data_IF_061326991264
#
_entry.id   IF_061326991264
#
_cell.length_a   1.000
_cell.length_b   1.000
_cell.length_c   1.000
_cell.angle_alpha   90.00
_cell.angle_beta   90.00
_cell.angle_gamma   90.00
#
_symmetry.space_group_name_H-M   'P 1'
#
loop_
_entity.id
_entity.type
_entity.pdbx_description
1 polymer ?
#
# COMPACT_ATOMS: atom_id res chain seq x y z
N UNK A 1 5.45 13.12 4.37
CA UNK A 1 5.65 13.66 2.94
C UNK A 1 6.42 15.26 3.40
N UNK A 2 6.30 16.10 3.71
CA UNK A 2 6.37 17.58 4.36
C UNK A 2 7.97 17.63 4.81
N UNK A 3 8.41 16.54 5.59
CA UNK A 3 9.37 16.42 6.42
C UNK A 3 10.31 15.58 5.86
N UNK A 4 10.18 14.72 4.85
CA UNK A 4 11.20 13.99 3.98
C UNK A 4 11.63 15.12 2.82
N UNK A 5 11.18 16.35 2.51
CA UNK A 5 11.70 16.61 1.57
C UNK A 5 12.40 18.37 2.27
N UNK A 6 12.27 18.49 3.66
CA UNK A 6 12.30 19.34 4.38
C UNK A 6 13.60 19.69 4.72
N UNK A 7 14.26 17.85 5.27
CA UNK A 7 15.60 18.18 6.08
C UNK A 7 16.51 17.58 5.60
N UNK A 8 17.57 17.92 5.41
CA UNK A 8 18.59 17.24 4.89
C UNK A 8 19.24 16.39 5.95
N UNK A 9 19.35 15.17 5.34
CA UNK A 9 20.00 13.82 6.27
C UNK A 9 21.33 14.11 7.01
N UNK A 10 21.08 14.19 8.20
CA UNK A 10 22.11 13.93 9.35
C UNK A 10 21.53 13.04 9.89
N UNK A 11 22.93 12.44 10.64
CA UNK A 11 22.85 11.14 11.38
C UNK A 11 21.24 11.32 13.00
N UNK A 12 20.21 10.82 12.41
CA UNK A 12 19.64 10.31 13.93
C UNK A 12 18.34 11.49 13.58
N UNK A 13 17.67 11.78 12.51
CA UNK A 13 16.52 12.74 12.81
C UNK A 13 15.46 12.28 13.08
N UNK A 14 15.06 11.96 14.51
CA UNK A 14 13.76 11.60 15.32
C UNK A 14 12.40 12.16 14.18
N UNK A 15 11.54 11.16 13.57
CA UNK A 15 10.42 11.90 12.73
C UNK A 15 9.73 13.07 13.89
N UNK A 16 9.36 14.34 13.99
CA UNK A 16 8.59 15.14 14.72
C UNK A 16 7.26 15.77 13.90
N UNK A 17 6.02 15.20 14.72
CA UNK A 17 4.89 15.41 14.25
C UNK A 17 4.31 16.98 14.95
N UNK A 18 3.34 16.99 14.04
CA UNK A 18 2.30 18.75 14.33
C UNK A 18 3.49 19.78 14.35
N UNK A 19 4.34 19.70 13.28
CA UNK A 19 5.33 20.86 13.23
C UNK A 19 5.29 21.31 11.88
N UNK A 20 4.65 20.64 10.76
CA UNK A 20 4.79 21.24 9.08
C UNK A 20 3.45 22.83 9.37
N UNK A 21 2.86 23.37 8.61
CA UNK A 21 2.25 24.71 8.65
C UNK A 21 0.68 24.13 8.26
N UNK A 22 -0.39 24.51 8.83
CA UNK A 22 -1.31 23.91 8.52
C UNK A 22 -1.99 24.60 7.42
N UNK A 23 -1.34 25.46 6.72
CA UNK A 23 -1.65 25.81 5.69
C UNK A 23 -1.18 24.46 4.46
N UNK A 24 -0.07 24.30 4.25
CA UNK A 24 1.04 23.21 3.52
C UNK A 24 -0.29 21.81 3.73
N UNK A 25 -0.54 21.62 5.26
CA UNK A 25 -1.00 20.41 5.64
C UNK A 25 -2.22 20.15 4.75
N UNK A 26 -3.03 21.66 4.99
CA UNK A 26 -4.74 21.37 4.26
C UNK A 26 -4.50 21.29 3.22
N UNK A 27 -3.62 21.95 1.86
CA UNK A 27 -3.58 21.34 0.55
C UNK A 27 -2.90 19.80 0.29
N UNK A 28 -1.88 19.76 1.15
CA UNK A 28 -1.13 18.16 1.05
C UNK A 28 -2.77 16.98 1.46
N UNK A 29 -3.89 17.30 2.46
CA UNK A 29 -4.73 16.57 2.59
C UNK A 29 -5.74 16.66 1.60
N UNK A 30 -6.16 17.91 0.61
CA UNK A 30 -7.03 17.97 0.15
C UNK A 30 -6.58 17.49 -1.14
N UNK A 31 -5.28 17.58 -1.53
CA UNK A 31 -4.46 16.64 -2.90
C UNK A 31 -4.80 15.30 -2.45
N UNK A 32 -4.23 14.93 -1.14
CA UNK A 32 -4.16 13.56 -1.65
C UNK A 32 -5.84 12.91 -1.62
N UNK A 33 -6.56 13.41 -0.71
CA UNK A 33 -8.47 13.34 -0.80
C UNK A 33 -8.54 13.19 -2.28
N UNK A 34 -8.27 14.02 -3.40
CA UNK A 34 -8.79 13.79 -4.70
C UNK A 34 -7.68 12.91 -5.14
N UNK A 35 -6.80 12.50 -4.59
CA UNK A 35 -5.83 11.51 -5.77
C UNK A 35 -6.46 10.36 -5.23
N UNK A 36 -6.96 9.97 -4.04
CA UNK A 36 -7.76 8.82 -3.61
C UNK A 36 -9.19 8.79 -4.21
N UNK A 37 -9.93 10.00 -4.50
CA UNK A 37 -11.07 9.53 -5.14
C UNK A 37 -10.57 9.37 -6.32
N UNK A 38 -9.83 10.08 -7.60
CA UNK A 38 -9.65 9.80 -8.76
C UNK A 38 -8.96 8.09 -9.29
N UNK A 39 -8.41 7.89 -8.34
CA UNK A 39 -8.10 6.29 -8.12
C UNK A 39 -9.63 5.01 -8.19
N UNK A 40 -10.07 5.56 -6.92
CA UNK A 40 -11.07 5.00 -6.41
C UNK A 40 -11.97 4.86 -7.87
N UNK A 41 -11.82 6.16 -8.61
CA UNK A 41 -13.15 6.32 -10.22
C UNK A 41 -12.99 5.62 -11.18
N UNK A 42 -11.06 5.22 -10.92
CA UNK A 42 -10.77 4.81 -12.12
C UNK A 42 -10.36 3.31 -12.14
N UNK A 43 -10.98 2.59 -11.18
CA UNK A 43 -10.85 1.70 -10.80
C UNK A 43 -10.89 0.29 -11.60
N UNK A 44 -10.13 -0.63 -12.46
CA UNK A 44 -10.42 -1.76 -13.08
C UNK A 44 -10.86 -2.98 -12.37
N UNK A 45 -11.60 -3.73 -13.05
CA UNK A 45 -12.10 -5.33 -12.46
C UNK A 45 -10.60 -5.95 -11.98
N UNK A 46 -9.21 -5.80 -12.01
CA UNK A 46 -8.78 -6.11 -11.87
C UNK A 46 -7.38 -5.98 -10.95
N UNK A 47 -8.35 -4.51 -10.41
CA UNK A 47 -7.47 -3.68 -9.33
C UNK A 47 -6.97 -4.57 -8.39
N UNK A 48 -5.88 -4.78 -6.92
CA UNK A 48 -5.62 -5.43 -6.28
C UNK A 48 -5.03 -6.70 -6.59
N UNK A 49 -5.33 -7.34 -7.54
CA UNK A 49 -4.82 -8.70 -8.28
C UNK A 49 -3.43 -8.91 -7.77
N UNK A 50 -2.43 -7.82 -7.88
CA UNK A 50 -0.81 -8.22 -7.70
C UNK A 50 -0.62 -7.56 -6.37
N UNK A 51 -1.64 -7.52 -5.16
CA UNK A 51 -1.93 -6.81 -3.56
C UNK A 51 -1.75 -8.17 -3.13
N UNK A 52 -1.23 -9.60 -3.37
CA UNK A 52 -1.28 -11.09 -2.67
C UNK A 52 -0.48 -11.10 -1.73
N UNK A 53 -0.61 -11.42 -0.34
CA UNK A 53 0.67 -11.61 0.54
C UNK A 53 1.74 -12.14 -0.16
N UNK A 54 2.20 -12.89 -0.67
CA UNK A 54 2.92 -13.53 -1.11
C UNK A 54 3.78 -12.50 -1.84
N UNK A 55 3.31 -11.81 -2.67
CA UNK A 55 4.19 -10.48 -3.58
C UNK A 55 4.22 -9.60 -2.32
N UNK A 56 3.84 -9.36 -1.72
CA UNK A 56 3.91 -8.29 -0.39
C UNK A 56 5.13 -8.91 0.37
N UNK A 57 4.95 -9.68 0.88
CA UNK A 57 6.08 -10.27 1.79
C UNK A 57 7.36 -10.36 0.82
N UNK A 58 7.74 -10.60 -0.37
CA UNK A 58 8.36 -10.99 -1.39
C UNK A 58 9.19 -9.19 -1.55
N UNK A 59 8.06 -8.08 -1.60
CA UNK A 59 9.10 -7.19 -1.58
C UNK A 59 9.25 -6.26 -0.41
N UNK A 60 8.84 -6.50 0.57
CA UNK A 60 8.74 -5.92 1.95
C UNK A 60 10.43 -6.79 2.39
N UNK A 61 10.57 -8.22 1.98
CA UNK A 61 11.77 -8.70 2.18
C UNK A 61 12.95 -7.87 1.56
N UNK A 62 12.91 -7.71 0.30
CA UNK A 62 13.96 -7.25 -0.08
C UNK A 62 14.16 -5.97 -0.15
N UNK A 63 13.10 -5.08 0.41
CA UNK A 63 13.37 -3.97 0.88
C UNK A 63 14.38 -3.57 2.56
N UNK A 64 13.92 -5.00 3.12
CA UNK A 64 14.44 -4.67 3.95
C UNK A 64 16.05 -5.19 4.47
N UNK A 65 16.10 -6.36 3.21
CA UNK A 65 17.41 -6.85 2.98
C UNK A 65 18.28 -5.56 2.26
N UNK A 66 18.02 -4.65 0.95
CA UNK A 66 18.63 -3.77 1.43
C UNK A 66 18.87 -2.88 1.79
N UNK A 67 17.83 -2.46 3.03
CA UNK A 67 17.99 -2.01 3.90
C UNK A 67 16.92 -0.72 3.50
N UNK A 68 16.49 -0.51 3.09
CA UNK A 68 15.39 0.68 2.44
C UNK A 68 14.78 0.99 3.78
N UNK A 69 13.97 2.27 2.84
CA UNK A 69 13.11 2.59 3.96
C UNK A 69 11.70 1.83 3.65
N UNK A 70 10.72 1.80 4.77
CA UNK A 70 9.63 0.97 4.37
C UNK A 70 8.82 1.95 3.49
N UNK A 71 8.74 3.12 3.29
CA UNK A 71 8.13 3.42 2.19
C UNK A 71 8.43 3.19 1.07
N UNK A 72 9.67 2.60 0.41
CA UNK A 72 10.25 2.32 -0.58
C UNK A 72 9.26 0.90 -1.45
N UNK A 73 9.01 0.20 0.27
CA UNK A 73 8.37 -1.06 -0.13
C UNK A 73 6.95 -0.75 -0.61
N UNK A 74 6.15 0.10 -0.02
CA UNK A 74 4.33 0.40 -0.17
C UNK A 74 4.68 1.07 -1.37
N UNK A 75 5.91 2.03 -2.08
CA UNK A 75 5.48 2.64 -3.23
C UNK A 75 6.15 1.78 -4.49
N UNK A 76 6.60 0.74 -3.86
CA UNK A 76 7.00 -0.53 -5.01
C UNK A 76 5.69 -1.06 -5.75
N UNK A 77 4.90 -1.60 -4.70
CA UNK A 77 3.81 -2.10 -4.37
C UNK A 77 2.95 -1.71 -5.24
N UNK A 78 2.65 -0.48 -5.55
CA UNK A 78 1.83 0.44 -5.88
C UNK A 78 2.15 0.72 -7.44
N UNK A 79 3.66 0.60 -7.52
CA UNK A 79 4.23 0.77 -8.94
C UNK A 79 3.66 -0.27 -9.74
N UNK A 80 4.23 -1.42 -9.12
CA UNK A 80 4.01 -2.95 -9.38
C UNK A 80 2.18 -3.13 -10.12
N UNK A 81 1.58 -3.04 -9.02
CA UNK A 81 0.02 -3.04 -9.45
C UNK A 81 -0.64 -2.45 -10.26
N UNK A 82 -0.02 -0.68 -10.50
CA UNK A 82 -0.57 -0.24 -11.77
C UNK A 82 0.26 -0.45 -13.15
N UNK A 83 1.51 -0.82 -13.06
CA UNK A 83 1.89 -1.70 -14.05
C UNK A 83 1.23 -2.95 -14.67
N UNK A 84 1.18 -4.07 -13.40
CA UNK A 84 0.75 -5.04 -14.09
C UNK A 84 -0.65 -4.69 -14.59
N UNK A 85 -1.77 -4.17 -13.69
CA UNK A 85 -2.98 -3.82 -14.26
C UNK A 85 -3.00 -3.15 -15.55
N UNK A 86 -2.74 -2.22 -16.02
CA UNK A 86 -2.29 -1.63 -17.17
C UNK A 86 -1.90 -2.38 -18.31
N UNK A 87 -0.56 -3.53 -17.79
CA UNK A 87 -0.22 -4.62 -18.73
C UNK A 87 -1.05 -5.76 -19.42
N UNK A 88 -1.89 -6.04 -17.86
CA UNK A 88 -3.29 -6.81 -18.60
C UNK A 88 -4.24 -6.58 -19.00
N UNK A 89 -4.69 -5.21 -19.12
CA UNK A 89 -5.36 -4.78 -20.23
C UNK A 89 -5.25 -4.20 -21.75
N UNK A 90 -3.76 -4.22 -21.72
CA UNK A 90 -3.13 -3.76 -22.99
C UNK A 90 -3.14 -5.18 -24.06
N UNK A 91 -2.80 -6.09 -22.91
CA UNK A 91 -2.85 -7.57 -23.35
C UNK A 91 -3.96 -8.06 -23.96
N UNK A 92 -5.38 -7.71 -23.02
CA UNK A 92 -6.57 -7.93 -23.26
C UNK A 92 -7.09 -7.61 -24.70
N UNK A 93 -7.67 -6.34 -24.46
CA UNK A 93 -7.55 -5.18 -25.67
C UNK A 93 -6.66 -5.44 -27.08
N UNK A 94 -5.17 -6.22 -26.78
CA UNK A 94 -4.83 -6.19 -28.04
C UNK A 94 -5.04 -7.81 -28.79
N UNK A 95 -5.22 -8.99 -27.92
CA UNK A 95 -5.32 -10.30 -28.34
C UNK A 95 -7.10 -10.66 -28.38
N UNK A 96 -7.85 -9.63 -28.16
CA UNK A 96 -9.85 -9.64 -28.23
C UNK A 96 -9.66 -9.77 -30.26
N UNK A 97 -10.33 -11.17 -30.74
CA UNK A 97 -10.83 -11.04 -32.17
C UNK A 97 -12.16 -10.15 -32.02
N UNK A 98 -12.77 -9.23 -32.70
CA UNK A 98 -13.64 -8.38 -32.80
C UNK A 98 -14.96 -9.49 -32.26
N UNK A 99 -15.62 -10.15 -31.24
CA UNK A 99 -16.78 -10.66 -31.71
C UNK A 99 -16.60 -12.58 -30.38
N UNK A 100 -15.46 -11.48 -29.76
CA UNK A 100 -14.79 -13.29 -28.56
C UNK A 100 -15.83 -12.16 -27.31
N UNK A 101 -16.52 -13.14 -26.28
CA UNK A 101 -17.27 -12.59 -24.97
C UNK A 101 -15.88 -13.06 -24.04
N UNK A 102 -15.77 -12.55 -23.48
CA UNK A 102 -14.63 -12.81 -22.13
C UNK A 102 -14.62 -13.60 -21.52
N UNK A 103 -13.87 -14.63 -21.69
CA UNK A 103 -13.98 -15.77 -20.21
C UNK A 103 -13.60 -15.15 -19.14
N UNK A 104 -13.68 -16.40 -18.24
CA UNK A 104 -13.74 -15.79 -16.61
C UNK A 104 -12.46 -15.47 -15.95
N UNK A 105 -11.70 -14.46 -15.22
CA UNK A 105 -10.87 -13.83 -15.11
C UNK A 105 -9.60 -14.85 -14.53
N UNK A 106 -10.27 -15.89 -14.01
CA UNK A 106 -9.09 -16.79 -13.61
C UNK A 106 -8.04 -17.59 -14.67
N UNK A 107 -8.45 -17.84 -16.13
CA UNK A 107 -7.78 -18.24 -17.09
C UNK A 107 -6.85 -17.22 -17.88
N UNK A 108 -7.29 -16.24 -17.19
CA UNK A 108 -6.57 -14.60 -17.98
C UNK A 108 -5.36 -14.54 -16.90
N UNK A 109 -5.31 -15.11 -15.34
CA UNK A 109 -4.05 -14.94 -14.83
C UNK A 109 -3.35 -15.88 -15.04
N UNK A 110 -3.58 -16.89 -15.64
CA UNK A 110 -2.53 -18.13 -15.63
C UNK A 110 -1.74 -17.88 -16.56
N UNK A 111 -2.33 -17.39 -17.92
CA UNK A 111 -1.71 -17.17 -19.26
C UNK A 111 -0.81 -15.83 -18.71
N UNK A 112 -0.78 -14.90 -18.17
CA UNK A 112 -0.44 -13.68 -17.91
C UNK A 112 0.97 -14.05 -16.88
N UNK A 113 0.67 -14.74 -15.65
CA UNK A 113 1.27 -15.37 -15.12
C UNK A 113 1.98 -16.19 -15.89
N UNK A 114 2.27 -17.49 -16.69
CA UNK A 114 2.78 -17.79 -17.91
C UNK A 114 4.16 -17.06 -18.70
N UNK A 115 3.52 -16.24 -19.21
CA UNK A 115 3.77 -15.07 -19.63
C UNK A 115 5.20 -14.59 -19.04
N UNK A 116 4.99 -14.05 -18.05
CA UNK A 116 6.25 -13.24 -16.98
C UNK A 116 6.32 -13.88 -16.14
N UNK A 117 6.31 -14.94 -15.99
CA UNK A 117 6.95 -16.27 -15.56
C UNK A 117 8.42 -16.00 -14.93
N UNK A 118 9.30 -15.75 -16.61
CA UNK A 118 10.80 -15.91 -16.73
C UNK A 118 11.16 -14.39 -16.21
N UNK A 119 10.31 -13.56 -16.08
CA UNK A 119 11.09 -11.90 -15.87
C UNK A 119 10.08 -11.08 -14.94
N UNK A 120 9.22 -11.98 -13.89
CA UNK A 120 8.70 -11.20 -13.39
C UNK A 120 9.31 -10.71 -11.90
N UNK A 121 10.20 -11.60 -11.78
CA UNK A 121 11.42 -11.30 -10.34
C UNK A 121 12.16 -10.40 -10.58
N UNK A 122 12.41 -9.73 -11.68
CA UNK A 122 13.07 -8.78 -12.10
C UNK A 122 12.07 -7.85 -12.68
N UNK A 123 10.61 -7.59 -12.63
CA UNK A 123 9.82 -6.65 -12.97
C UNK A 123 9.45 -6.21 -11.77
N UNK A 124 9.50 -7.45 -10.42
CA UNK A 124 9.46 -6.95 -9.26
C UNK A 124 10.07 -5.28 -8.57
N UNK A 125 11.65 -6.11 -9.00
CA UNK A 125 13.07 -5.90 -8.42
C UNK A 125 12.88 -4.30 -9.09
N UNK A 126 12.72 -4.51 -10.21
CA UNK A 126 12.76 -3.03 -11.33
C UNK A 126 11.99 -2.04 -9.73
N UNK A 127 10.53 -2.47 -9.71
CA UNK A 127 10.28 -1.42 -8.85
C UNK A 127 10.19 -1.33 -8.12
N UNK A 128 11.15 -2.40 -7.04
CA UNK A 128 12.01 -1.69 -5.73
C UNK A 128 12.88 -0.56 -6.24
N UNK A 129 13.62 -0.82 -7.80
CA UNK A 129 14.60 0.11 -7.99
C UNK A 129 14.30 1.47 -8.23
N UNK A 130 13.26 1.67 -9.07
CA UNK A 130 12.18 3.08 -9.45
C UNK A 130 11.97 3.34 -7.91
N UNK A 131 10.79 2.59 -7.10
CA UNK A 131 10.73 2.82 -5.73
C UNK A 131 12.10 4.10 -5.00
N UNK A 132 13.12 2.91 -4.75
CA UNK A 132 14.50 4.11 -4.39
C UNK A 132 14.62 4.91 -4.86
N UNK A 133 14.78 5.22 -6.06
CA UNK A 133 15.51 6.54 -6.69
C UNK A 133 14.27 7.43 -7.12
N UNK A 134 12.88 7.71 -6.74
CA UNK A 134 11.92 8.32 -6.39
C UNK A 134 11.92 9.25 -4.96
N UNK A 135 12.11 8.49 -3.84
CA UNK A 135 11.98 8.65 -2.96
C UNK A 135 12.80 8.88 -1.70
N UNK A 136 14.28 7.79 -2.45
CA UNK A 136 15.62 8.08 -1.32
C UNK A 136 16.55 9.32 -2.32
N UNK A 137 17.41 10.22 -1.55
CA UNK A 137 18.07 11.09 -2.09
C UNK A 137 19.73 9.97 -1.68
N UNK A 138 19.82 9.22 -0.20
CA UNK A 138 21.33 9.08 -0.26
C UNK A 138 21.26 6.95 -0.12
N UNK A 139 19.99 6.98 -0.24
CA UNK A 139 20.11 4.99 0.11
C UNK A 139 19.55 4.41 -1.51
N UNK A 140 20.01 5.38 -2.48
CA UNK A 140 19.29 4.59 -4.24
C UNK A 140 20.22 2.88 -4.01
N UNK A 141 18.80 2.43 -4.77
CA UNK A 141 19.45 1.08 -5.51
C UNK A 141 20.54 1.09 -6.70
N UNK A 142 21.99 1.95 -6.18
CA UNK A 142 22.29 1.19 -8.25
C UNK A 142 22.21 -0.17 -8.68
N UNK A 143 22.48 0.36 -10.41
CA UNK A 143 22.62 -1.24 -11.37
C UNK A 143 23.25 -2.25 -10.57
N UNK A 144 24.55 -1.89 -9.73
CA UNK A 144 26.10 -2.10 -9.74
C UNK A 144 24.93 -3.72 -8.00
N UNK A 145 24.84 -2.74 -7.23
CA UNK A 145 24.16 -2.80 -6.26
C UNK A 145 23.11 -4.43 -6.85
N UNK A 146 22.22 -4.01 -7.25
CA UNK A 146 21.22 -4.57 -7.93
C UNK A 146 21.08 -5.85 -8.54
N UNK A 147 22.04 -6.12 -9.77
CA UNK A 147 23.22 -6.91 -10.10
C UNK A 147 23.46 -7.79 -8.82
N UNK A 148 24.06 -7.93 -8.03
CA UNK A 148 24.50 -8.37 -7.12
C UNK A 148 23.48 -9.20 -6.09
N UNK A 149 22.29 -7.98 -5.74
CA UNK A 149 21.24 -8.97 -5.30
C UNK A 149 20.78 -9.53 -5.86
N UNK A 150 19.95 -9.28 -7.28
CA UNK A 150 19.80 -10.81 -7.92
C UNK A 150 20.10 -11.87 -8.12
N UNK A 151 21.89 -11.46 -8.31
CA UNK A 151 22.58 -12.82 -8.07
C UNK A 151 22.53 -13.47 -6.99
N UNK A 152 22.28 -12.57 -5.96
CA UNK A 152 22.24 -13.20 -4.34
C UNK A 152 21.18 -14.17 -4.00
N UNK A 153 20.13 -13.79 -4.95
CA UNK A 153 19.14 -14.80 -4.79
C UNK A 153 19.01 -15.70 -6.13
N UNK A 154 19.86 -15.73 -6.56
CA UNK A 154 19.88 -17.37 -7.78
C UNK A 154 19.15 -16.45 -8.93
N UNK A 155 19.69 -15.18 -9.19
CA UNK A 155 19.17 -14.63 -10.74
C UNK A 155 20.39 -13.90 -11.33
N UNK A 156 20.58 -14.82 -12.51
CA UNK A 156 21.45 -14.27 -13.34
C UNK A 156 20.97 -13.24 -14.09
N UNK A 157 21.46 -11.55 -14.12
CA UNK A 157 20.60 -10.44 -14.87
C UNK A 157 21.70 -9.91 -14.95
N UNK A 158 21.77 -9.07 -16.60
CA UNK A 158 22.72 -8.31 -17.05
C UNK A 158 22.18 -7.07 -16.59
N UNK A 159 23.00 -5.93 -16.34
CA UNK A 159 22.77 -4.56 -16.00
C UNK A 159 22.20 -3.85 -17.44
N UNK A 160 21.90 -4.45 -18.79
CA UNK A 160 21.27 -3.96 -19.55
C UNK A 160 20.00 -4.54 -19.77
N UNK A 161 19.33 -5.81 -19.36
CA UNK A 161 17.95 -6.19 -18.69
C UNK A 161 17.79 -5.70 -18.00
N UNK A 162 18.30 -5.46 -16.96
CA UNK A 162 17.55 -4.49 -15.58
C UNK A 162 17.08 -3.08 -16.10
N UNK A 163 17.83 -2.28 -16.74
CA UNK A 163 17.72 -1.24 -17.84
C UNK A 163 16.38 -1.28 -18.48
N UNK A 164 16.74 -1.98 -19.20
CA UNK A 164 15.47 -2.57 -20.08
C UNK A 164 14.29 -2.47 -19.42
N UNK A 165 14.17 -3.08 -18.05
CA UNK A 165 12.91 -3.51 -17.56
C UNK A 165 12.40 -2.33 -16.95
N UNK A 166 13.67 -1.45 -16.42
CA UNK A 166 13.29 -0.18 -15.32
C UNK A 166 12.06 0.64 -16.71
N UNK A 167 13.08 1.09 -17.76
CA UNK A 167 12.34 1.50 -18.72
C UNK A 167 11.02 1.03 -20.05
N UNK A 168 10.86 0.03 -19.41
CA UNK A 168 9.42 -0.97 -20.18
C UNK A 168 8.56 -0.38 -18.67
N UNK A 169 9.28 -0.44 -17.40
CA UNK A 169 7.85 -0.32 -16.88
C UNK A 169 7.45 1.35 -16.82
N UNK A 170 8.43 2.45 -16.70
CA UNK A 170 8.50 3.85 -16.84
C UNK A 170 7.46 3.96 -18.13
N UNK A 171 7.87 3.60 -18.88
CA UNK A 171 6.53 3.65 -20.33
C UNK A 171 5.59 3.32 -20.63
N UNK A 172 5.47 1.98 -19.69
CA UNK A 172 4.29 1.51 -19.88
C UNK A 172 3.18 2.53 -18.00
N UNK A 173 3.67 3.24 -17.42
CA UNK A 173 3.01 3.71 -17.03
C UNK A 173 3.23 5.58 -17.57
N UNK A 174 3.47 5.55 -18.51
CA UNK A 174 3.98 6.52 -19.30
C UNK A 174 4.39 7.96 -18.18
N UNK A 175 5.62 7.44 -17.53
CA UNK A 175 6.32 8.14 -16.35
C UNK A 175 5.95 8.85 -15.52
N UNK A 176 3.96 8.28 -15.38
CA UNK A 176 3.20 8.91 -13.93
C UNK A 176 3.81 7.86 -12.55
N UNK A 177 5.02 8.36 -12.21
CA UNK A 177 5.29 7.20 -10.90
C UNK A 177 4.54 8.02 -9.71
N UNK A 178 4.24 9.10 -9.65
CA UNK A 178 3.59 9.98 -8.34
C UNK A 178 2.44 9.27 -8.12
N UNK A 179 2.99 8.00 -7.68
CA UNK A 179 1.12 7.78 -6.90
C UNK A 179 1.31 7.84 -4.89
N UNK A 180 0.02 8.30 -4.28
CA UNK A 180 0.13 8.33 -2.84
C UNK A 180 0.26 6.59 -2.85
N UNK A 181 0.76 6.18 -1.53
CA UNK A 181 0.99 5.25 -0.83
C UNK A 181 0.18 5.02 0.58
N UNK A 182 0.03 3.71 0.88
CA UNK A 182 -0.86 3.84 2.28
C UNK A 182 0.04 4.41 3.46
N UNK A 183 1.35 4.28 3.07
CA UNK A 183 2.41 4.92 4.48
C UNK A 183 2.21 6.47 4.31
N UNK A 184 2.00 7.17 3.19
CA UNK A 184 2.23 8.32 3.54
C UNK A 184 0.69 9.04 3.62
N UNK A 185 -0.47 8.60 3.49
CA UNK A 185 -1.74 8.79 4.07
C UNK A 185 -1.43 8.87 5.91
N UNK A 186 -0.83 7.84 6.29
CA UNK A 186 -0.74 7.25 7.82
C UNK A 186 0.11 8.88 7.71
N UNK A 187 1.18 9.02 7.65
CA UNK A 187 2.10 9.99 8.02
C UNK A 187 1.46 11.42 7.89
N UNK A 188 0.86 11.65 6.91
CA UNK A 188 0.11 13.24 6.89
C UNK A 188 -1.17 13.33 7.86
N UNK A 189 -1.76 11.93 8.02
CA UNK A 189 -3.25 12.28 9.10
C UNK A 189 -2.26 12.38 10.39
N UNK A 190 -1.40 11.36 10.72
CA UNK A 190 -0.64 11.70 11.71
C UNK A 190 -0.14 13.21 12.09
N UNK A 191 0.58 13.62 11.11
CA UNK A 191 0.53 15.22 11.21
C UNK A 191 -0.05 15.96 11.77
N UNK A 192 -1.66 15.96 10.52
CA UNK A 192 -2.35 16.85 11.35
C UNK A 192 -3.05 16.12 12.78
N UNK A 193 -3.19 15.19 13.48
CA UNK A 193 -3.04 14.64 14.70
C UNK A 193 -2.53 15.52 15.87
N UNK A 194 -1.40 15.29 15.26
CA UNK A 194 -0.19 16.21 16.01
C UNK A 194 -0.10 17.60 16.08
N UNK A 195 -0.84 18.52 15.53
CA UNK A 195 -1.42 20.01 15.48
C UNK A 195 -2.57 19.75 16.37
N UNK A 196 -3.70 18.66 16.64
CA UNK A 196 -4.45 19.17 17.13
C UNK A 196 -4.52 18.11 18.78
N UNK A 197 -3.77 17.35 18.82
CA UNK A 197 -3.64 16.79 19.64
C UNK A 197 -2.03 17.05 20.50
N UNK A 198 -1.22 17.59 20.81
CA UNK A 198 -0.29 18.03 21.13
C UNK A 198 1.03 16.96 22.07
N UNK A 199 0.29 16.97 23.00
CA UNK A 199 0.07 15.94 24.07
C UNK A 199 0.19 14.15 23.71
N UNK A 200 -0.11 14.25 22.93
CA UNK A 200 -0.10 12.93 22.19
C UNK A 200 1.25 12.34 21.28
N UNK A 201 1.70 11.41 22.14
CA UNK A 201 3.13 10.92 21.40
C UNK A 201 3.55 10.01 20.27
N UNK A 202 2.88 11.17 18.99
CA UNK A 202 2.82 11.12 17.73
C UNK A 202 4.01 10.04 16.93
N UNK A 203 5.34 9.98 17.76
CA UNK A 203 6.37 8.90 17.51
C UNK A 203 5.76 7.68 17.39
N UNK A 204 5.52 6.97 19.05
CA UNK A 204 5.22 6.00 19.48
C UNK A 204 3.95 5.60 19.12
N UNK A 205 3.13 6.27 17.99
CA UNK A 205 1.69 6.04 17.90
C UNK A 205 2.35 5.45 16.44
N UNK A 206 3.26 6.27 15.56
CA UNK A 206 3.77 6.21 14.45
C UNK A 206 4.43 4.68 13.60
N UNK A 207 4.88 4.44 15.02
CA UNK A 207 6.19 2.90 15.33
C UNK A 207 4.56 1.51 14.93
N UNK A 208 4.14 2.08 15.71
CA UNK A 208 2.30 0.71 16.11
C UNK A 208 1.66 0.85 14.51
N UNK A 209 1.35 2.45 14.03
CA UNK A 209 0.84 2.25 12.43
C UNK A 209 1.74 1.42 11.99
N UNK A 210 2.95 1.57 11.97
CA UNK A 210 3.85 1.08 10.64
C UNK A 210 4.10 -0.71 11.05
N UNK A 211 3.68 -1.11 12.26
CA UNK A 211 3.14 -2.31 12.52
C UNK A 211 1.86 -2.98 11.92
N UNK A 212 0.80 -2.17 12.06
CA UNK A 212 -0.61 -2.03 11.75
C UNK A 212 -0.60 -2.30 10.38
N UNK A 213 -0.16 -1.78 9.51
CA UNK A 213 -0.23 -0.98 8.22
C UNK A 213 0.22 -2.11 7.58
N UNK A 214 1.87 -2.37 7.76
CA UNK A 214 2.17 -4.53 7.74
C UNK A 214 1.53 -5.43 7.55
N UNK A 215 1.13 -5.41 8.97
CA UNK A 215 -0.32 -6.35 9.15
C UNK A 215 -1.26 -6.79 8.21
N UNK A 216 -1.63 -5.31 7.82
CA UNK A 216 -2.93 -5.33 7.21
C UNK A 216 -2.58 -5.77 6.12
N UNK A 217 -1.32 -5.00 5.44
CA UNK A 217 -0.92 -5.11 4.43
C UNK A 217 -1.14 -6.93 3.70
N UNK A 218 -0.18 -8.02 4.90
CA UNK A 218 0.23 -9.04 4.92
C UNK A 218 -0.82 -10.35 4.90
N UNK A 219 -2.18 -9.35 5.39
CA UNK A 219 -3.57 -9.81 5.88
C UNK A 219 -4.56 -9.70 5.17
N UNK A 220 -4.08 -8.81 4.05
CA UNK A 220 -5.03 -8.33 3.54
C UNK A 220 -6.50 -8.93 2.67
N UNK A 221 -6.50 -9.80 2.31
CA UNK A 221 -7.61 -11.02 2.35
C UNK A 221 -8.37 -11.08 3.72
N UNK A 222 -7.98 -11.71 4.76
CA UNK A 222 -8.33 -11.54 5.75
C UNK A 222 -9.20 -10.85 6.32
N UNK A 223 -8.41 -9.44 5.89
CA UNK A 223 -9.03 -8.72 7.24
C UNK A 223 -10.37 -8.05 5.98
N UNK A 224 -10.23 -8.02 4.83
CA UNK A 224 -10.78 -6.85 3.77
C UNK A 224 -12.39 -8.18 3.60
N UNK A 225 -11.77 -9.50 3.51
CA UNK A 225 -13.27 -10.58 3.59
C UNK A 225 -14.06 -10.57 4.83
N UNK A 226 -13.90 -10.11 5.71
CA UNK A 226 -14.06 -9.99 7.68
C UNK A 226 -14.84 -9.08 7.35
N UNK A 227 -14.36 -7.73 6.72
CA UNK A 227 -15.00 -6.15 6.83
C UNK A 227 -15.88 -6.43 5.75
N UNK A 228 -16.32 -7.26 4.73
CA UNK A 228 -16.93 -7.45 3.77
C UNK A 228 -18.13 -7.83 4.42
N UNK A 229 -17.90 -9.13 5.17
CA UNK A 229 -19.34 -9.48 6.05
C UNK A 229 -19.78 -8.73 6.68
N UNK A 230 -19.15 -7.86 7.73
CA UNK A 230 -19.61 -7.11 8.49
C UNK A 230 -20.03 -5.94 8.00
N UNK A 231 -19.67 -5.15 6.81
CA UNK A 231 -20.19 -4.26 6.24
C UNK A 231 -22.16 -4.92 5.14
N UNK A 232 -21.71 -6.00 4.80
CA UNK A 232 -22.89 -6.89 3.95
C UNK A 232 -23.76 -7.23 5.11
N UNK A 233 -23.21 -7.51 6.30
CA UNK A 233 -24.42 -8.57 7.23
C UNK A 233 -24.31 -9.74 6.44
N UNK A 234 -23.98 -10.16 5.49
CA UNK A 234 -23.74 -11.57 5.78
C UNK A 234 -22.08 -12.24 5.12
N UNK A 235 -22.89 -13.61 5.34
CA UNK A 235 -21.90 -14.64 5.76
C UNK A 235 -21.01 -14.98 4.49
N UNK A 236 -22.18 -14.77 3.16
CA UNK A 236 -22.02 -15.54 1.76
C UNK A 236 -21.98 -14.07 0.73
N UNK A 237 -21.32 -13.13 0.93
CA UNK A 237 -21.27 -12.24 -0.39
C UNK A 237 -21.52 -12.45 -1.36
N UNK A 238 -22.32 -11.82 -2.78
CA UNK A 238 -22.55 -12.08 -4.10
C UNK A 238 -21.40 -11.47 -4.89
N UNK A 239 -20.89 -12.09 -5.90
CA UNK A 239 -20.11 -11.51 -6.61
C UNK A 239 -20.08 -10.05 -7.25
N UNK A 240 -21.64 -9.68 -7.03
CA UNK A 240 -21.55 -8.00 -7.56
C UNK A 240 -21.22 -6.89 -6.21
N UNK A 241 -21.74 -7.85 -4.95
CA UNK A 241 -21.29 -7.35 -3.58
C UNK A 241 -19.61 -6.83 -2.94
N UNK A 242 -19.12 -8.07 -3.78
CA UNK A 242 -17.67 -8.09 -3.67
C UNK A 242 -17.03 -7.12 -4.80
N UNK A 243 -17.81 -6.66 -5.72
CA UNK A 243 -16.93 -6.02 -6.95
C UNK A 243 -17.32 -4.13 -6.70
N UNK A 244 -18.20 -4.32 -5.96
CA UNK A 244 -18.84 -2.98 -5.60
C UNK A 244 -17.93 -2.37 -4.17
N UNK A 245 -17.33 -3.42 -3.75
CA UNK A 245 -16.66 -3.65 -2.50
C UNK A 245 -14.82 -3.35 -2.55
N UNK A 246 -14.82 -3.60 -4.03
CA UNK A 246 -13.53 -3.14 -4.40
C UNK A 246 -13.15 -1.11 -4.11
N UNK A 247 -13.77 -0.94 -4.06
CA UNK A 247 -13.77 0.50 -3.76
C UNK A 247 -13.35 1.05 -2.14
N UNK A 248 -13.99 0.00 -1.14
CA UNK A 248 -13.64 -0.16 -0.24
C UNK A 248 -12.15 -0.56 0.39
N UNK A 249 -11.88 -1.48 -0.75
CA UNK A 249 -10.74 -2.60 -0.41
C UNK A 249 -9.42 -1.56 -1.39
N UNK A 250 -9.34 -0.53 -1.62
CA UNK A 250 -8.78 0.60 -2.46
C UNK A 250 -8.24 1.60 -1.67
N UNK A 251 -9.42 1.73 -1.08
CA UNK A 251 -9.50 3.01 -0.21
C UNK A 251 -8.64 3.25 0.78
N UNK A 252 -7.11 4.20 0.08
CA UNK A 252 -5.84 4.30 0.86
C UNK A 252 -6.45 5.36 2.32
N UNK A 253 -7.42 6.37 2.16
CA UNK A 253 -7.59 6.85 3.11
C UNK A 253 -8.47 6.25 4.29
N UNK A 254 -9.37 5.65 4.09
CA UNK A 254 -9.76 4.55 5.47
C UNK A 254 -8.71 3.43 5.32
N UNK A 255 -7.72 2.93 5.16
CA UNK A 255 -7.23 2.51 5.43
C UNK A 255 -6.28 3.46 6.53
N UNK A 256 -5.77 4.40 6.09
CA UNK A 256 -4.71 5.07 6.83
C UNK A 256 -5.64 5.48 8.43
N UNK A 257 -6.55 6.22 8.16
CA UNK A 257 -7.43 6.58 9.36
C UNK A 257 -7.70 5.03 10.35
N UNK A 258 -8.13 3.83 9.74
CA UNK A 258 -8.32 2.69 10.35
C UNK A 258 -6.95 2.19 10.99
N UNK A 259 -5.50 2.51 10.35
CA UNK A 259 -4.21 1.95 11.23
C UNK A 259 -3.98 2.45 12.07
N UNK A 260 -4.22 3.78 11.73
CA UNK A 260 -3.87 4.78 13.16
C UNK A 260 -4.84 4.33 14.31
N UNK A 261 -6.36 4.27 14.39
CA UNK A 261 -7.33 3.89 15.11
C UNK A 261 -6.95 2.82 15.73
N UNK A 262 -6.53 1.46 14.86
CA UNK A 262 -5.98 0.74 15.77
C UNK A 262 -4.85 0.69 16.53
N UNK A 263 -3.97 1.87 15.77
CA UNK A 263 -2.40 1.93 17.04
C UNK A 263 -3.12 2.85 18.31
N UNK A 264 -4.16 3.33 17.66
CA UNK A 264 -4.55 4.34 19.24
C UNK A 264 -4.78 3.12 20.24
N UNK A 265 -5.96 2.30 19.99
CA UNK A 265 -6.44 1.52 20.48
C UNK A 265 -5.35 0.40 20.98
N UNK A 266 -4.41 -0.25 20.30
CA UNK A 266 -2.79 -1.11 20.75
C UNK A 266 -2.32 -0.38 22.43
N UNK A 267 -1.86 1.75 22.12
CA UNK A 267 -1.20 2.23 22.83
C UNK A 267 -2.02 2.54 23.67
N UNK A 268 -3.06 2.90 23.71
CA UNK A 268 -4.49 3.63 24.90
C UNK A 268 -5.59 3.19 24.96
N UNK A 269 -6.05 2.45 25.47
CA UNK A 269 -7.32 1.95 25.06
C UNK A 269 -8.63 3.24 25.56
N UNK A 270 -7.95 4.17 26.38
CA UNK A 270 -9.16 5.39 27.34
C UNK A 270 -9.27 6.37 26.34
N UNK A 271 -8.18 6.74 25.21
CA UNK A 271 -8.23 7.98 24.24
C UNK A 271 -8.30 7.62 22.68
N UNK A 272 -8.80 6.22 22.45
CA UNK A 272 -8.89 5.85 20.49
C UNK A 272 -10.36 6.23 20.19
N UNK A 273 -11.53 6.60 20.86
CA UNK A 273 -12.73 7.90 20.86
C UNK A 273 -12.61 8.73 20.26
N UNK A 274 -11.50 9.64 20.92
CA UNK A 274 -11.38 10.86 20.26
C UNK A 274 -10.65 11.10 19.21
N UNK A 275 -9.45 9.91 19.04
CA UNK A 275 -8.73 9.29 17.68
C UNK A 275 -9.84 9.64 16.68
N UNK A 276 -10.43 8.45 16.91
CA UNK A 276 -11.85 8.17 15.83
C UNK A 276 -12.74 9.50 15.37
N UNK A 277 -13.49 10.25 16.42
CA UNK A 277 -13.77 11.50 16.44
C UNK A 277 -13.11 12.25 15.63
N UNK A 278 -11.75 12.88 15.48
CA UNK A 278 -10.85 14.16 15.18
C UNK A 278 -10.32 13.09 13.85
N UNK A 279 -10.36 11.87 13.43
CA UNK A 279 -9.76 11.21 12.31
C UNK A 279 -11.38 11.18 10.97
N UNK A 280 -12.57 11.06 11.92
CA UNK A 280 -14.00 11.44 11.13
C UNK A 280 -13.77 12.52 10.60
N UNK A 281 -13.82 13.72 11.54
CA UNK A 281 -13.75 15.32 11.25
C UNK A 281 -12.73 15.71 10.32
N UNK A 282 -11.50 15.38 9.94
CA UNK A 282 -10.56 15.69 9.09
C UNK A 282 -11.00 15.03 7.97
N UNK A 283 -11.39 13.88 8.01
CA UNK A 283 -11.07 12.86 6.80
C UNK A 283 -12.78 12.56 5.99
N UNK A 284 -13.64 13.01 7.00
CA UNK A 284 -15.33 13.09 6.31
C UNK A 284 -15.62 11.66 6.49
N UNK A 285 -14.69 10.56 6.91
CA UNK A 285 -15.64 9.20 6.67
C UNK A 285 -15.91 8.75 8.14
N UNK A 286 -17.06 8.25 8.30
CA UNK A 286 -17.80 7.98 9.23
C UNK A 286 -17.57 6.60 10.21
N UNK A 287 -17.46 7.24 11.42
CA UNK A 287 -16.88 7.21 12.98
C UNK A 287 -17.10 5.30 13.22
N UNK A 288 -18.42 5.35 12.14
CA UNK A 288 -18.50 3.62 12.22
C UNK A 288 -17.47 2.95 10.98
N UNK A 289 -17.28 3.53 10.19
CA UNK A 289 -16.50 2.69 8.99
C UNK A 289 -15.30 2.54 9.37
N UNK A 290 -14.79 3.56 9.95
CA UNK A 290 -13.73 3.91 10.73
C UNK A 290 -13.46 2.74 12.16
N UNK A 291 -14.49 2.72 12.62
CA UNK A 291 -15.04 1.88 13.92
C UNK A 291 -15.06 0.51 13.52
N UNK A 292 -15.83 -0.16 12.23
CA UNK A 292 -16.22 -1.66 11.75
C UNK A 292 -14.74 -1.95 11.06
N UNK A 293 -13.83 -1.03 10.34
CA UNK A 293 -12.73 -1.52 10.03
C UNK A 293 -11.37 -1.81 11.00
N UNK A 294 -11.52 -1.02 11.74
CA UNK A 294 -10.49 -1.16 13.06
C UNK A 294 -10.89 -2.52 13.90
N UNK A 295 -12.36 -2.88 14.38
CA UNK A 295 -12.92 -4.07 15.29
C UNK A 295 -12.26 -5.14 14.14
N UNK A 296 -12.63 -4.97 12.75
CA UNK A 296 -12.02 -6.53 12.22
C UNK A 296 -10.75 -6.80 12.28
N UNK A 297 -9.73 -5.37 11.93
CA UNK A 297 -8.34 -6.06 11.93
C UNK A 297 -7.68 -6.10 13.23
N UNK A 298 -8.21 -5.82 14.23
CA UNK A 298 -7.97 -5.77 15.82
C UNK A 298 -8.51 -7.62 15.91
N UNK A 299 -9.61 -8.24 15.59
CA UNK A 299 -10.00 -9.30 15.54
C UNK A 299 -8.75 -9.88 14.86
N UNK A 300 -8.68 -9.66 14.17
CA UNK A 300 -7.75 -10.85 12.84
C UNK A 300 -6.09 -10.44 13.67
N UNK A 301 -5.65 -9.58 14.08
CA UNK A 301 -4.60 -9.37 15.19
C UNK A 301 -4.41 -10.71 16.25
N UNK A 302 -5.29 -10.56 16.80
CA UNK A 302 -5.68 -11.45 18.17
C UNK A 302 -5.83 -12.65 17.90
N UNK A 303 -6.08 -13.46 16.67
CA UNK A 303 -6.31 -14.75 15.72
C UNK A 303 -5.23 -15.22 15.33
N UNK A 304 -4.18 -14.16 14.97
CA UNK A 304 -2.75 -14.52 14.64
C UNK A 304 -1.72 -14.70 15.83
N UNK A 305 -2.00 -13.95 16.96
CA UNK A 305 -0.96 -14.54 18.14
C UNK A 305 -1.78 -15.10 18.67
N UNK A 306 -3.08 -16.13 18.76
CA UNK A 306 -3.24 -17.04 19.76
C UNK A 306 -2.03 -18.18 18.79
N UNK A 307 -1.50 -18.78 19.62
CA UNK A 307 -0.94 -20.00 19.80
C UNK A 307 -1.52 -21.00 19.10
N UNK A 308 -1.95 -21.94 17.88
CA UNK A 308 -2.64 -23.07 17.68
C UNK A 308 -1.99 -24.05 18.63
N UNK A 309 -2.77 -24.05 19.45
CA UNK A 309 -2.73 -25.78 20.52
C UNK A 309 -3.83 -26.60 19.76
N UNK A 310 -2.76 -27.12 19.13
CA UNK A 310 -3.26 -28.10 18.50
C UNK A 310 -3.56 -29.65 19.54
N UNK A 311 -4.90 -29.85 19.45
CA UNK A 311 -4.89 -31.13 20.40
C UNK A 311 -4.01 -32.24 20.43
#
# INVERSE_FOLDING_TARGET
>A
MAKRFLCSPGPTHRLQFGSASLDLLSETLISLNHRNKDELDHLEPCSGIFKHTALIECIFQMTQELRLDPLVGYCAIEILERFMVKHLKDTFTANTPCGAVPGPPSTCQDLVFEKLKVKFTLTVFSCVQIASKLWLHTDIVDNNQAVQFLHSMGHTVSKKALMESELQILKGLDFKLDVPNPLTYVEILLEVLGHNEPSTPMEELYGLCGHVLRFVSLQRTAVYESLLKVTTQCCSPSPEQRERFLTVTEDCMLLGVGVITVAAVIWNSDQWEQVVEDLSHITGISQRSIWDFSQVTLEQLTKTSSPVLSP
#
